data_IF_514041847744
#
_entry.id   IF_514041847744
#
_cell.length_a   1.000
_cell.length_b   1.000
_cell.length_c   1.000
_cell.angle_alpha   90.00
_cell.angle_beta   90.00
_cell.angle_gamma   90.00
#
_symmetry.space_group_name_H-M   'P 1'
#
loop_
_entity.id
_entity.type
_entity.pdbx_description
1 polymer ?
#
# COMPACT_ATOMS: atom_id res chain seq x y z
N UNK A 1 -11.21 -11.65 -7.54
CA UNK A 1 -10.12 -10.97 -7.39
C UNK A 1 -9.22 -11.19 -7.44
N UNK A 2 -8.28 -11.23 -8.08
CA UNK A 2 -6.54 -11.71 -8.07
C UNK A 2 -6.01 -11.01 -7.08
N UNK A 3 -5.17 -11.93 -5.94
CA UNK A 3 -4.16 -11.06 -5.33
C UNK A 3 -3.34 -12.15 -5.07
N UNK A 4 -1.75 -11.60 -5.34
CA UNK A 4 -0.84 -11.77 -5.31
C UNK A 4 0.00 -11.13 -4.36
N UNK A 5 0.40 -12.05 -3.50
CA UNK A 5 1.20 -11.14 -2.03
C UNK A 5 2.82 -11.79 -2.27
N UNK A 6 3.26 -10.87 -1.99
CA UNK A 6 5.04 -10.94 -2.17
C UNK A 6 5.71 -9.97 -1.07
N UNK A 7 6.59 -11.34 -0.32
CA UNK A 7 7.51 -10.51 0.11
C UNK A 7 9.25 -10.65 0.34
N UNK A 8 10.20 -10.17 0.49
CA UNK A 8 11.68 -10.36 0.05
C UNK A 8 12.62 -9.37 1.31
N UNK A 9 14.05 -10.15 1.53
CA UNK A 9 15.14 -9.80 2.45
C UNK A 9 14.97 -8.30 2.17
N UNK A 10 15.60 -7.13 2.08
CA UNK A 10 16.01 -7.53 4.18
C UNK A 10 14.40 -7.33 4.84
N UNK A 11 13.54 -6.78 4.34
CA UNK A 11 12.18 -5.97 5.00
C UNK A 11 11.07 -6.98 5.69
N UNK A 12 11.20 -7.82 4.60
CA UNK A 12 10.07 -9.06 4.18
C UNK A 12 8.35 -7.80 4.16
N UNK A 13 8.33 -6.58 3.30
CA UNK A 13 7.32 -6.30 3.37
C UNK A 13 6.92 -6.72 2.33
N UNK A 14 5.49 -7.13 2.35
CA UNK A 14 4.05 -7.15 1.18
C UNK A 14 4.26 -6.19 0.41
N UNK A 15 4.20 -6.39 -0.84
CA UNK A 15 3.89 -5.87 -1.93
C UNK A 15 3.06 -7.13 -2.82
N UNK A 16 1.96 -6.42 -3.63
CA UNK A 16 1.17 -6.82 -3.96
C UNK A 16 0.43 -6.85 -5.49
N UNK A 17 0.21 -7.81 -6.37
CA UNK A 17 -0.27 -7.38 -7.82
C UNK A 17 -1.88 -7.94 -7.60
N UNK A 18 -3.16 -7.17 -8.08
CA UNK A 18 -4.12 -6.59 -7.82
C UNK A 18 -4.86 -7.09 -9.10
N UNK A 19 -5.47 -7.70 -9.75
CA UNK A 19 -6.03 -8.24 -10.72
C UNK A 19 -7.75 -7.80 -11.20
N UNK A 20 -8.27 -8.08 -12.21
CA UNK A 20 -9.43 -8.05 -12.56
C UNK A 20 -9.47 -9.70 -13.51
N UNK A 21 -10.00 -11.08 -13.14
CA UNK A 21 -9.96 -12.47 -13.56
C UNK A 21 -10.93 -12.49 -14.75
N UNK A 22 -11.61 -11.05 -15.00
CA UNK A 22 -12.36 -11.28 -16.56
C UNK A 22 -12.17 -10.20 -17.34
N UNK A 23 -11.35 -9.06 -17.12
CA UNK A 23 -10.62 -8.03 -18.19
C UNK A 23 -8.89 -8.35 -18.32
N UNK A 24 -8.68 -8.69 -17.03
CA UNK A 24 -7.23 -9.32 -17.17
C UNK A 24 -6.69 -7.60 -16.94
N UNK A 25 -6.98 -7.04 -16.17
CA UNK A 25 -6.48 -5.60 -15.83
C UNK A 25 -6.42 -5.81 -14.68
N UNK A 26 -5.16 -4.52 -13.86
CA UNK A 26 -4.70 -4.89 -12.55
C UNK A 26 -3.40 -3.92 -11.99
N UNK A 27 -2.96 -3.52 -11.03
CA UNK A 27 -2.95 -2.80 -10.44
C UNK A 27 -1.43 -3.38 -10.27
N UNK A 28 -0.56 -2.90 -9.42
CA UNK A 28 0.76 -3.33 -8.28
C UNK A 28 0.84 -2.29 -7.36
N UNK A 29 0.98 -2.74 -5.96
CA UNK A 29 0.85 -1.86 -4.78
C UNK A 29 2.28 -2.32 -4.23
N UNK A 30 2.70 -1.11 -3.97
CA UNK A 30 4.23 -0.70 -3.03
C UNK A 30 5.00 -1.79 -3.96
N UNK A 31 5.20 -1.64 -4.72
CA UNK A 31 6.92 -2.45 -5.56
C UNK A 31 8.04 -1.92 -4.58
N UNK A 32 8.69 -2.84 -3.58
CA UNK A 32 9.60 -2.73 -2.56
C UNK A 32 11.05 -3.76 -3.70
N UNK A 33 11.43 -4.07 -2.56
CA UNK A 33 12.77 -5.27 -3.29
C UNK A 33 12.11 -6.70 -3.78
N UNK A 34 10.74 -6.81 -3.50
CA UNK A 34 9.93 -8.25 -4.24
C UNK A 34 9.51 -7.88 -5.59
N UNK A 35 9.93 -6.76 -6.11
CA UNK A 35 9.29 -6.27 -7.11
C UNK A 35 9.47 -7.32 -8.41
N UNK A 36 10.52 -8.04 -8.55
CA UNK A 36 10.58 -9.12 -9.75
C UNK A 36 10.00 -10.05 -9.62
N UNK A 37 9.37 -10.18 -7.85
CA UNK A 37 8.04 -11.67 -8.19
C UNK A 37 7.14 -10.90 -8.26
N UNK A 38 6.67 -10.05 -8.30
CA UNK A 38 5.64 -9.21 -8.59
C UNK A 38 5.39 -9.25 -10.16
N UNK A 39 6.47 -8.56 -10.74
CA UNK A 39 6.42 -8.75 -12.52
C UNK A 39 6.52 -9.81 -12.64
N UNK A 40 6.71 -10.88 -11.68
CA UNK A 40 6.42 -12.35 -12.60
C UNK A 40 4.96 -13.16 -12.07
N UNK A 41 4.59 -13.26 -11.54
CA UNK A 41 3.16 -12.61 -10.78
C UNK A 41 2.36 -12.11 -12.59
N UNK A 42 2.61 -10.97 -12.28
CA UNK A 42 1.49 -10.21 -13.71
C UNK A 42 1.84 -10.89 -14.92
N UNK A 43 2.77 -11.47 -14.61
CA UNK A 43 3.12 -12.25 -16.34
C UNK A 43 2.32 -13.44 -16.42
N UNK A 44 2.33 -14.40 -15.28
CA UNK A 44 1.80 -15.48 -14.81
C UNK A 44 0.16 -15.64 -15.25
N UNK A 45 -0.42 -14.11 -14.81
CA UNK A 45 -1.68 -14.00 -14.77
C UNK A 45 -1.92 -13.48 -16.00
N UNK A 46 -1.00 -12.86 -17.27
CA UNK A 46 -1.66 -12.53 -18.06
C UNK A 46 -2.23 -11.05 -18.42
N UNK A 47 -1.45 -9.96 -16.98
CA UNK A 47 -2.15 -9.38 -16.47
C UNK A 47 -1.90 -7.62 -17.55
N UNK A 48 -2.57 -6.76 -17.59
CA UNK A 48 -2.28 -5.20 -18.16
C UNK A 48 -2.18 -4.81 -17.17
N UNK A 49 -1.35 -4.01 -16.92
CA UNK A 49 -1.05 -3.12 -15.64
C UNK A 49 -1.43 -1.89 -15.98
N UNK A 50 -2.36 -1.14 -14.89
CA UNK A 50 -3.06 0.32 -15.11
C UNK A 50 -2.18 1.37 -14.77
N UNK A 51 -1.67 0.97 -13.17
CA UNK A 51 -1.08 2.10 -12.18
C UNK A 51 -0.62 1.02 -11.74
N UNK A 52 1.03 1.88 -10.67
CA UNK A 52 1.60 1.55 -9.81
C UNK A 52 0.86 2.43 -8.59
N UNK A 53 0.25 1.57 -7.57
CA UNK A 53 -0.62 2.45 -6.53
C UNK A 53 0.49 2.54 -5.11
N UNK A 54 0.57 3.32 -4.73
CA UNK A 54 1.93 3.65 -3.48
C UNK A 54 0.87 4.18 -2.04
N UNK A 55 0.90 3.03 -0.78
CA UNK A 55 0.43 3.17 0.19
C UNK A 55 0.74 4.73 0.80
N UNK A 56 2.08 4.35 0.64
CA UNK A 56 3.15 5.56 1.74
C UNK A 56 4.85 5.84 0.58
N UNK A 57 5.73 6.40 1.19
CA UNK A 57 7.15 6.76 0.23
C UNK A 57 7.90 6.03 1.53
N UNK A 58 7.86 5.20 2.49
CA UNK A 58 8.86 4.70 3.11
C UNK A 58 9.72 4.15 1.97
N UNK A 59 11.08 3.66 2.46
CA UNK A 59 12.42 3.22 1.38
C UNK A 59 11.44 1.84 1.06
N UNK A 60 11.34 0.80 1.71
CA UNK A 60 11.14 -0.44 1.61
C UNK A 60 10.03 -0.72 0.42
N UNK A 61 8.66 0.28 0.66
CA UNK A 61 7.68 0.23 -0.29
C UNK A 61 7.52 0.93 -1.79
N UNK A 62 8.77 1.21 -1.75
CA UNK A 62 9.47 2.19 -3.18
C UNK A 62 10.69 1.68 -4.04
N UNK A 63 11.80 0.94 -3.33
CA UNK A 63 12.77 0.73 -3.92
C UNK A 63 12.63 -0.18 -5.18
N UNK A 64 11.46 -0.92 -5.36
CA UNK A 64 11.09 -1.50 -6.81
C UNK A 64 10.72 -0.83 -7.96
N UNK A 65 9.97 0.52 -7.48
CA UNK A 65 9.28 2.04 -8.24
C UNK A 65 9.91 1.71 -9.66
N UNK A 66 11.64 2.14 -9.43
CA UNK A 66 12.17 2.23 -10.97
C UNK A 66 12.06 1.05 -12.05
N UNK A 67 11.94 -0.12 -11.45
CA UNK A 67 12.05 -1.38 -12.20
C UNK A 67 10.84 -1.76 -12.59
N UNK A 68 9.67 -1.38 -11.76
CA UNK A 68 8.59 -1.75 -12.21
C UNK A 68 8.20 -0.45 -13.25
N UNK A 69 8.01 0.31 -12.84
CA UNK A 69 8.08 1.43 -14.43
C UNK A 69 8.61 1.06 -15.61
N UNK A 70 9.74 1.10 -15.62
CA UNK A 70 10.37 0.40 -16.17
C UNK A 70 9.64 -0.72 -17.65
N UNK A 71 9.33 -1.35 -16.78
CA UNK A 71 9.15 -2.83 -17.10
C UNK A 71 7.53 -2.83 -17.51
N UNK A 72 6.77 -2.12 -16.60
CA UNK A 72 5.12 -2.00 -16.88
C UNK A 72 4.91 -0.78 -18.27
N UNK A 73 5.54 0.30 -17.74
CA UNK A 73 5.45 1.55 -18.56
C UNK A 73 3.85 2.30 -18.05
N UNK A 74 3.45 1.94 -16.69
CA UNK A 74 2.47 2.69 -16.63
C UNK A 74 2.67 4.13 -15.51
N UNK A 75 1.46 4.55 -15.12
CA UNK A 75 1.79 6.12 -13.92
C UNK A 75 1.87 5.16 -12.44
N UNK A 76 2.93 6.24 -11.71
CA UNK A 76 3.31 5.58 -10.15
C UNK A 76 2.11 7.07 -9.64
N UNK A 77 1.63 6.25 -8.53
CA UNK A 77 0.63 7.33 -7.89
C UNK A 77 0.84 6.86 -6.63
N UNK A 78 0.89 8.36 -5.91
CA UNK A 78 1.46 8.54 -4.85
C UNK A 78 0.52 9.63 -3.68
N UNK A 79 0.27 9.60 -2.79
CA UNK A 79 -0.22 10.78 -1.92
C UNK A 79 0.75 12.07 -2.01
N UNK A 80 0.15 13.57 -2.39
CA UNK A 80 0.94 14.56 -2.25
C UNK A 80 1.96 15.04 -1.03
N UNK A 81 1.54 14.73 -0.05
CA UNK A 81 2.35 14.77 1.73
C UNK A 81 3.33 13.87 1.67
N UNK A 82 3.54 12.95 0.90
CA UNK A 82 4.55 11.78 1.24
C UNK A 82 5.65 12.10 -0.33
N UNK A 83 5.57 12.84 -1.24
CA UNK A 83 6.70 13.42 -2.10
C UNK A 83 8.26 13.86 -1.57
N UNK A 84 8.12 14.68 -0.57
CA UNK A 84 9.30 14.71 0.02
C UNK A 84 10.33 13.74 0.51
N UNK A 85 9.23 12.88 1.02
CA UNK A 85 9.78 11.52 1.11
C UNK A 85 10.21 10.76 0.58
N UNK A 86 9.74 10.63 -0.96
CA UNK A 86 9.41 9.94 -1.92
C UNK A 86 11.14 10.03 -2.59
N UNK A 87 10.90 11.64 -2.66
CA UNK A 87 11.98 12.26 -2.91
C UNK A 87 13.64 12.00 -2.94
N UNK A 88 13.55 11.71 -1.01
CA UNK A 88 14.41 11.80 -0.22
C UNK A 88 14.91 10.01 0.02
N UNK A 89 14.32 9.04 -0.73
CA UNK A 89 14.18 7.88 -0.51
C UNK A 89 15.83 7.28 -0.51
N UNK A 90 17.04 8.04 -1.13
CA UNK A 90 18.41 7.67 -1.29
C UNK A 90 19.05 7.68 -0.07
N UNK A 91 18.46 8.97 0.83
CA UNK A 91 19.01 9.93 2.25
C UNK A 91 18.00 8.51 3.61
N UNK A 92 16.70 7.91 3.14
CA UNK A 92 16.30 7.05 3.63
C UNK A 92 17.14 5.51 3.61
N UNK A 93 17.73 5.17 2.77
CA UNK A 93 18.48 4.02 2.28
C UNK A 93 19.69 4.39 3.54
N UNK A 94 20.33 5.73 3.45
CA UNK A 94 21.76 6.08 3.84
C UNK A 94 21.24 5.79 5.66
N UNK A 95 20.06 5.89 5.96
CA UNK A 95 19.96 5.86 7.51
C UNK A 95 19.90 4.58 7.62
N UNK A 96 20.01 3.63 7.03
CA UNK A 96 19.92 2.10 7.39
C UNK A 96 20.71 1.20 6.69
N UNK A 97 22.26 2.16 6.66
CA UNK A 97 23.23 1.62 5.39
C UNK A 97 22.84 0.72 4.39
N UNK A 98 21.81 0.79 3.66
CA UNK A 98 21.58 0.55 2.44
C UNK A 98 21.60 1.88 1.02
N UNK A 99 22.10 1.03 0.00
CA UNK A 99 22.19 1.67 -1.02
C UNK A 99 21.02 1.72 -1.62
N UNK A 100 20.62 2.70 -2.11
CA UNK A 100 19.13 2.79 -2.72
C UNK A 100 19.41 3.64 -3.91
N UNK A 101 18.99 3.57 -5.10
CA UNK A 101 18.93 4.01 -6.10
C UNK A 101 17.76 4.96 -5.98
N UNK A 102 18.28 6.15 -6.84
CA UNK A 102 16.76 7.41 -6.94
C UNK A 102 15.97 6.94 -7.96
N UNK A 103 14.42 7.07 -7.31
CA UNK A 103 13.24 6.77 -7.91
C UNK A 103 12.59 7.48 -9.34
N UNK A 104 12.01 7.00 -10.55
CA UNK A 104 11.69 7.94 -11.00
C UNK A 104 10.31 8.94 -10.56
N UNK A 105 10.18 10.58 -10.75
CA UNK A 105 9.08 10.93 -10.76
C UNK A 105 7.63 10.22 -10.41
N UNK A 106 6.72 11.17 -9.55
CA UNK A 106 5.51 10.99 -9.48
C UNK A 106 4.67 11.06 -10.73
N UNK A 107 4.21 10.36 -11.55
CA UNK A 107 3.34 10.66 -12.33
C UNK A 107 1.91 11.41 -12.07
N UNK A 108 1.12 11.13 -10.73
CA UNK A 108 -0.23 11.54 -10.57
C UNK A 108 -0.24 11.56 -8.70
N UNK A 109 -0.62 12.08 -8.32
CA UNK A 109 -1.17 11.99 -6.92
C UNK A 109 -2.66 11.73 -6.53
N UNK A 110 -2.82 11.07 -5.45
CA UNK A 110 -4.71 11.03 -5.43
C UNK A 110 -5.02 12.31 -4.96
N UNK A 111 -6.27 12.51 -5.79
CA UNK A 111 -6.89 13.50 -5.68
C UNK A 111 -8.47 13.79 -5.29
N UNK A 112 -8.47 12.77 -4.52
CA UNK A 112 -9.91 12.27 -3.94
C UNK A 112 -9.99 10.79 -3.31
N UNK A 113 -11.35 10.52 -2.84
CA UNK A 113 -11.55 8.81 -2.43
C UNK A 113 -12.26 8.25 -3.62
N UNK A 114 -12.34 8.94 -5.17
CA UNK A 114 -13.11 8.24 -6.21
C UNK A 114 -12.05 7.27 -6.54
N UNK A 115 -12.65 6.02 -7.00
CA UNK A 115 -11.65 4.69 -7.71
C UNK A 115 -10.95 4.66 -8.70
N UNK A 116 -9.38 4.17 -8.42
CA UNK A 116 -8.49 3.90 -9.46
C UNK A 116 -8.96 2.82 -9.95
N UNK A 117 -9.19 2.94 -11.19
CA UNK A 117 -10.24 1.80 -12.28
C UNK A 117 -9.26 0.49 -12.34
N UNK A 118 -9.58 -0.56 -12.38
CA UNK A 118 -9.13 -1.50 -13.08
C UNK A 118 -9.96 -2.81 -13.84
N UNK A 119 -10.11 -2.75 -14.92
CA UNK A 119 -11.59 -3.41 -14.75
C UNK A 119 -13.07 -3.77 -14.37
N UNK A 120 -13.33 -4.64 -13.25
CA UNK A 120 -14.17 -4.66 -12.81
C UNK A 120 -14.39 -4.13 -11.57
N UNK A 121 -13.16 -3.79 -11.21
CA UNK A 121 -12.80 -3.14 -10.03
C UNK A 121 -12.30 -1.80 -9.89
N UNK A 122 -12.26 -1.43 -8.51
CA UNK A 122 -11.72 -0.05 -8.45
C UNK A 122 -11.02 -0.03 -6.96
N UNK A 123 -10.13 0.81 -6.68
CA UNK A 123 -9.24 1.14 -5.31
C UNK A 123 -9.89 2.41 -4.88
N UNK A 124 -10.42 2.70 -3.95
CA UNK A 124 -11.01 4.03 -3.01
C UNK A 124 -9.76 4.53 -2.22
N UNK A 125 -9.57 5.60 -2.31
CA UNK A 125 -8.50 6.03 -1.25
C UNK A 125 -8.42 6.45 0.18
N UNK A 126 -8.38 6.74 1.10
CA UNK A 126 -8.65 6.99 2.17
C UNK A 126 -7.41 7.66 2.87
N UNK A 127 -7.28 8.54 3.02
CA UNK A 127 -5.73 9.63 4.19
C UNK A 127 -6.04 8.88 5.41
N UNK A 128 -4.45 8.51 5.87
CA UNK A 128 -4.56 7.76 7.08
C UNK A 128 -3.62 7.97 7.55
N UNK A 129 -2.97 9.60 7.48
CA UNK A 129 -2.38 10.18 8.46
C UNK A 129 -1.45 9.21 9.76
N UNK A 130 0.35 9.75 9.93
CA UNK A 130 0.39 9.08 11.40
C UNK A 130 1.54 8.51 11.27
N UNK A 131 1.66 7.09 10.47
CA UNK A 131 3.00 6.75 10.50
C UNK A 131 3.63 7.59 9.58
N UNK A 132 3.49 7.93 8.21
CA UNK A 132 3.87 9.48 7.66
C UNK A 132 2.91 10.18 7.27
N UNK A 133 3.27 11.35 6.62
CA UNK A 133 2.38 12.41 6.48
C UNK A 133 1.26 12.07 5.51
N UNK A 134 1.86 11.44 4.43
CA UNK A 134 0.91 10.99 3.28
C UNK A 134 0.24 9.33 3.03
N UNK A 135 0.47 8.80 4.51
CA UNK A 135 -0.05 7.64 4.48
C UNK A 135 -1.76 7.00 3.56
N UNK A 136 -2.03 6.08 3.27
CA UNK A 136 -2.93 6.51 2.46
C UNK A 136 -3.54 4.54 2.65
N UNK A 137 -4.65 4.11 2.90
CA UNK A 137 -5.12 3.05 3.13
C UNK A 137 -6.15 2.67 1.50
N UNK A 138 -5.72 1.56 0.88
CA UNK A 138 -6.80 1.05 -0.39
C UNK A 138 -8.06 0.78 -0.11
N UNK A 139 -8.98 0.96 -0.24
CA UNK A 139 -10.36 0.14 -0.26
C UNK A 139 -10.53 -0.65 -1.70
N UNK A 140 -10.60 -1.92 -2.01
CA UNK A 140 -10.46 -2.46 -3.18
C UNK A 140 -12.12 -3.17 -2.86
N UNK A 141 -12.27 -3.50 -4.59
CA UNK A 141 -13.57 -4.66 -4.73
C UNK A 141 -14.21 -3.95 -6.01
N UNK A 142 -15.28 -4.88 -6.20
CA UNK A 142 -16.25 -4.26 -7.13
C UNK A 142 -17.02 -2.80 -7.29
N UNK A 143 -17.15 -2.45 -8.17
CA UNK A 143 -17.66 -0.91 -8.62
C UNK A 143 -19.13 -1.39 -8.02
N UNK A 144 -19.45 -2.23 -8.25
CA UNK A 144 -21.23 -2.51 -8.05
C UNK A 144 -21.44 -3.53 -6.57
N UNK A 145 -20.77 -3.30 -5.84
CA UNK A 145 -20.79 -4.29 -4.55
C UNK A 145 -20.48 -3.16 -3.61
N UNK A 146 -20.80 -3.66 -2.41
CA UNK A 146 -19.76 -3.40 -1.11
C UNK A 146 -19.09 -2.99 -0.71
N UNK A 147 -18.90 -4.67 -0.79
CA UNK A 147 -17.39 -5.09 -0.10
C UNK A 147 -16.22 -4.54 -0.23
N UNK A 148 -15.36 -4.81 0.13
CA UNK A 148 -14.32 -4.31 0.06
C UNK A 148 -13.08 -5.07 0.87
N UNK A 149 -12.00 -5.27 0.24
CA UNK A 149 -10.52 -5.28 1.02
C UNK A 149 -9.85 -3.88 0.75
N UNK A 150 -9.21 -4.62 1.86
CA UNK A 150 -8.06 -3.30 2.57
C UNK A 150 -6.60 -3.61 2.55
N UNK A 151 -5.98 -2.54 1.68
CA UNK A 151 -4.49 -2.42 1.70
C UNK A 151 -3.70 -1.24 2.46
N UNK A 152 -3.60 -1.74 3.38
CA UNK A 152 -3.30 -0.28 4.48
C UNK A 152 -1.82 0.34 4.75
N UNK A 153 -1.04 -0.58 3.79
CA UNK A 153 0.54 -0.29 4.12
C UNK A 153 1.00 -0.30 5.59
N UNK A 154 1.05 0.64 6.47
CA UNK A 154 2.02 0.44 7.39
C UNK A 154 1.24 1.09 8.72
N UNK A 155 0.26 1.12 8.10
CA UNK A 155 -1.21 1.62 9.06
C UNK A 155 -1.73 0.96 10.11
N UNK A 156 -1.79 -0.28 9.92
CA UNK A 156 -2.98 -1.22 10.87
C UNK A 156 -1.75 -2.71 10.65
N UNK A 157 -1.53 -3.18 11.31
CA UNK A 157 -1.11 -4.61 11.43
C UNK A 157 -2.04 -5.50 12.51
N UNK A 158 -1.52 -7.12 11.86
CA UNK A 158 -2.01 -8.11 12.77
C UNK A 158 -1.80 -8.13 14.25
N UNK A 159 -2.34 -7.29 15.34
CA UNK A 159 -2.12 -7.11 16.52
C UNK A 159 -1.22 -6.14 16.88
N UNK A 160 -1.11 -5.27 16.15
CA UNK A 160 -0.10 -4.10 16.13
C UNK A 160 -0.13 -3.07 15.34
N UNK A 161 0.36 -1.77 15.00
CA UNK A 161 0.51 -0.62 14.13
C UNK A 161 1.36 0.07 13.82
N UNK A 162 1.83 0.54 12.85
CA UNK A 162 2.67 1.15 12.54
C UNK A 162 3.84 1.95 13.43
N UNK A 163 5.17 2.00 13.15
CA UNK A 163 5.62 2.95 13.95
C UNK A 163 5.56 4.53 13.62
N UNK A 164 5.58 5.29 14.81
CA UNK A 164 5.11 6.79 14.48
C UNK A 164 6.44 7.11 14.90
N UNK A 165 7.72 6.81 15.03
CA UNK A 165 9.23 7.38 15.87
C UNK A 165 9.75 7.96 14.64
N UNK A 166 9.52 7.89 12.94
CA UNK A 166 10.00 8.05 12.17
C UNK A 166 9.98 9.44 11.66
N UNK A 167 10.38 10.59 11.03
CA UNK A 167 10.04 11.95 10.92
C UNK A 167 9.22 11.79 9.75
N UNK A 168 7.92 12.68 10.46
CA UNK A 168 6.34 12.69 9.99
C UNK A 168 5.92 12.31 10.45
N UNK A 169 6.11 11.17 11.87
CA UNK A 169 5.44 10.45 12.50
C UNK A 169 4.58 10.44 13.36
N UNK A 170 3.38 10.42 13.79
CA UNK A 170 2.88 10.92 15.06
C UNK A 170 1.51 9.54 15.60
N UNK A 171 1.81 8.86 16.97
CA UNK A 171 0.90 8.11 17.41
C UNK A 171 -0.85 8.91 17.45
N UNK A 172 -1.06 9.86 18.23
CA UNK A 172 -2.18 10.20 17.76
C UNK A 172 -2.88 10.61 16.51
N UNK A 173 -2.18 10.75 15.89
CA UNK A 173 -2.74 10.80 14.31
C UNK A 173 -3.16 10.04 13.73
N UNK A 174 -1.92 8.92 13.86
CA UNK A 174 -2.33 7.48 13.46
C UNK A 174 -3.47 6.80 14.54
N UNK A 175 -3.72 6.15 15.55
CA UNK A 175 -4.93 5.83 15.91
C UNK A 175 -5.96 6.57 15.91
N UNK A 176 -5.95 7.79 15.60
CA UNK A 176 -6.88 8.52 14.78
C UNK A 176 -7.77 8.36 13.56
N UNK A 177 -6.58 7.83 12.73
CA UNK A 177 -6.65 7.56 11.28
C UNK A 177 -7.36 6.18 11.19
N UNK A 178 -6.75 5.46 12.32
CA UNK A 178 -7.15 3.76 12.55
C UNK A 178 -8.64 3.97 12.76
N UNK A 179 -8.72 4.93 13.93
CA UNK A 179 -10.10 5.01 14.17
C UNK A 179 -11.46 5.29 13.47
N UNK A 180 -11.12 6.30 12.77
CA UNK A 180 -12.06 7.23 11.66
C UNK A 180 -12.20 6.70 10.51
N UNK A 181 -11.38 5.43 10.25
CA UNK A 181 -11.04 5.24 8.78
C UNK A 181 -11.35 3.83 8.56
N UNK A 182 -10.58 2.85 9.15
CA UNK A 182 -10.44 1.33 9.04
C UNK A 182 -11.28 0.76 10.07
N UNK A 183 -11.54 1.31 11.41
CA UNK A 183 -13.06 0.63 12.00
C UNK A 183 -14.45 1.36 11.89
N UNK A 184 -14.22 1.77 10.92
CA UNK A 184 -15.76 1.99 10.23
C UNK A 184 -16.19 0.67 9.06
N UNK A 185 -15.26 -0.39 8.64
CA UNK A 185 -15.72 -1.28 7.84
C UNK A 185 -16.07 -2.44 8.68
N UNK A 186 -16.84 -2.97 7.93
CA UNK A 186 -17.60 -4.44 8.57
C UNK A 186 -16.31 -5.44 9.31
N UNK A 187 -17.17 -5.81 10.38
CA UNK A 187 -15.64 -6.58 10.97
C UNK A 187 -15.04 -8.02 10.05
N UNK A 188 -15.47 -8.26 9.18
CA UNK A 188 -15.21 -9.14 8.43
C UNK A 188 -14.56 -9.04 6.69
N UNK A 189 -13.98 -7.18 6.95
CA UNK A 189 -13.30 -7.07 6.29
C UNK A 189 -11.88 -7.71 6.27
N UNK A 190 -11.46 -7.66 5.44
CA UNK A 190 -9.89 -8.25 4.98
C UNK A 190 -9.11 -6.93 5.25
N UNK A 191 -8.00 -7.38 6.20
CA UNK A 191 -6.92 -6.18 6.22
C UNK A 191 -5.93 -6.97 5.51
N UNK A 192 -4.79 -6.25 4.46
CA UNK A 192 -3.50 -6.45 3.75
C UNK A 192 -2.52 -6.00 4.64
N UNK A 193 -1.92 -6.12 5.54
CA UNK A 193 -0.83 -4.85 5.66
C UNK A 193 1.09 -4.93 5.30
N UNK A 194 0.96 -4.08 5.27
CA UNK A 194 2.48 -3.55 4.19
C UNK A 194 3.13 -4.87 5.18
N UNK A 195 3.65 -5.01 6.47
CA UNK A 195 4.30 -6.12 6.94
C UNK A 195 3.08 -7.31 8.13
N UNK A 196 3.42 -8.33 7.52
CA UNK A 196 3.43 -9.67 8.37
C UNK A 196 1.96 -10.49 7.49
N UNK A 197 1.09 -10.89 8.30
CA UNK A 197 -0.02 -12.04 7.84
C UNK A 197 -0.97 -11.23 7.74
N UNK A 198 -2.04 -10.78 7.01
CA UNK A 198 -3.58 -10.88 6.89
C UNK A 198 -4.75 -10.46 8.10
N UNK A 199 -5.06 -9.66 8.59
CA UNK A 199 -6.48 -9.97 9.67
C UNK A 199 -7.12 -9.45 9.01
N UNK A 200 -8.18 -8.85 9.90
CA UNK A 200 -9.45 -8.22 9.63
C UNK A 200 -9.78 -7.49 10.84
N UNK A 201 -11.21 -6.54 10.40
CA UNK A 201 -11.17 -5.19 11.06
C UNK A 201 -11.61 -5.61 12.37
N UNK A 202 -12.61 -6.14 12.62
CA UNK A 202 -13.42 -6.95 14.08
C UNK A 202 -12.26 -8.07 14.92
N UNK A 203 -11.45 -8.32 14.44
CA UNK A 203 -10.22 -9.07 15.03
C UNK A 203 -9.31 -8.21 15.61
N UNK A 204 -8.95 -7.07 14.86
CA UNK A 204 -8.04 -5.81 15.10
C UNK A 204 -8.55 -4.65 16.43
N UNK A 205 -10.04 -4.59 15.92
CA UNK A 205 -11.23 -3.77 17.13
C UNK A 205 -11.09 -4.59 18.50
N UNK A 206 -11.07 -5.84 18.52
CA UNK A 206 -11.20 -6.48 19.40
C UNK A 206 -9.91 -6.86 20.01
N UNK A 207 -9.00 -6.78 19.67
CA UNK A 207 -7.96 -7.52 20.15
C UNK A 207 -6.36 -6.77 19.86
N UNK A 208 -6.50 -5.50 19.16
CA UNK A 208 -5.13 -5.23 19.01
C UNK A 208 -4.68 -4.26 20.15
N UNK A 209 -3.90 -4.47 21.00
CA UNK A 209 -3.35 -3.81 21.93
C UNK A 209 -3.12 -2.65 21.92
N UNK A 210 -3.02 -1.55 20.81
CA UNK A 210 -2.92 -0.03 20.53
C UNK A 210 -4.27 0.19 20.83
N UNK A 211 -5.43 -0.22 20.40
CA UNK A 211 -6.78 0.03 20.03
C UNK A 211 -7.47 -0.07 21.43
N UNK A 212 -7.03 -1.06 21.83
CA UNK A 212 -7.40 -1.36 23.62
C UNK A 212 -6.70 -1.43 24.65
N UNK A 213 -6.24 -0.22 25.04
CA UNK A 213 -5.33 -0.07 26.07
C UNK A 213 -5.63 -0.70 27.28
#
# INVERSE_FOLDING_TARGET
MIIEVHASAPFFKNGFVLGCEETHEGVVVDPGDEVGLLLSAVEQHGLSIRYILLTHAHLDHVTGVARAKQALNVPVVLHKADEVLYENVVQQGMMFGLRVEPQPPIDAFYDGEGPWRFGHYGAWVYHTPGHCPGGVCLAVGREDQTDRTLFVGDTLFAGSIGRTDLPGGDLETLLTSIRRVLLRFPDDTVVWPGHGPSTSVGRERQTNPFLNP
#
